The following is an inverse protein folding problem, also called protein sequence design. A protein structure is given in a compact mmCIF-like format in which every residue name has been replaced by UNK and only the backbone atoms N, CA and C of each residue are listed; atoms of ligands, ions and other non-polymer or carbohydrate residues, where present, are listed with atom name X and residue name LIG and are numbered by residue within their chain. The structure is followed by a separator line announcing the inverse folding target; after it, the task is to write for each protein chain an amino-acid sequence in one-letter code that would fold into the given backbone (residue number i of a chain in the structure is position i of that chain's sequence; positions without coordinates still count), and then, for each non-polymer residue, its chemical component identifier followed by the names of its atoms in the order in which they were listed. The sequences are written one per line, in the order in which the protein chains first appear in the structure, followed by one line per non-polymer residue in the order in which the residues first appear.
data_IF_901873678486
#
_entry.id   IF_901873678486
#
_cell.length_a   1.000
_cell.length_b   1.000
_cell.length_c   1.000
_cell.angle_alpha   90.00
_cell.angle_beta   90.00
_cell.angle_gamma   90.00
#
_symmetry.space_group_name_H-M   'P 1'
#
loop_
_entity.id
_entity.type
_entity.pdbx_description
1 polymer ?
#
# COMPACT_ATOMS: atom_id res chain seq x y z
N UNK A 1 58.18 -39.01 22.95
CA UNK A 1 58.63 -37.54 23.38
C UNK A 1 57.95 -36.74 22.05
N UNK A 2 56.66 -37.22 22.36
CA UNK A 2 55.81 -35.61 21.55
C UNK A 2 55.17 -35.17 22.55
N UNK A 3 54.83 -35.43 23.66
CA UNK A 3 53.49 -34.74 25.00
C UNK A 3 55.31 -33.76 25.44
N UNK A 4 55.81 -33.83 25.27
CA UNK A 4 57.12 -32.61 26.14
C UNK A 4 57.20 -31.41 25.09
N UNK A 5 56.61 -31.35 24.41
CA UNK A 5 57.16 -30.09 23.51
C UNK A 5 55.67 -29.08 23.44
N UNK A 6 54.77 -29.40 23.68
CA UNK A 6 53.35 -29.33 24.11
C UNK A 6 53.23 -27.51 25.35
N UNK A 7 54.18 -28.26 26.16
CA UNK A 7 54.36 -27.44 28.06
C UNK A 7 55.29 -26.75 27.66
N UNK A 8 56.11 -26.52 27.10
CA UNK A 8 57.34 -25.16 26.57
C UNK A 8 56.90 -24.71 25.60
N UNK A 9 56.13 -24.70 25.17
CA UNK A 9 55.60 -23.01 24.34
C UNK A 9 54.37 -22.49 24.78
N UNK A 10 54.13 -23.12 26.05
CA UNK A 10 52.72 -22.69 26.95
C UNK A 10 53.51 -21.49 28.18
N UNK A 11 54.61 -21.67 28.48
CA UNK A 11 55.59 -20.92 29.55
C UNK A 11 55.84 -19.72 28.62
N UNK A 12 55.94 -19.49 27.56
CA UNK A 12 57.01 -18.46 26.65
C UNK A 12 55.73 -17.14 26.54
N UNK A 13 54.56 -17.73 26.30
CA UNK A 13 53.43 -16.14 26.20
C UNK A 13 53.14 -15.30 27.25
N UNK A 14 53.87 -15.43 28.77
CA UNK A 14 53.36 -14.92 29.84
C UNK A 14 54.53 -13.65 30.07
N UNK A 15 55.55 -13.51 29.93
CA UNK A 15 56.96 -12.81 30.15
C UNK A 15 57.35 -11.92 28.94
N UNK A 16 56.68 -11.12 28.64
CA UNK A 16 57.01 -9.85 27.94
C UNK A 16 55.81 -8.62 27.99
N UNK A 17 55.20 -8.36 29.02
CA UNK A 17 54.58 -7.59 29.55
C UNK A 17 56.00 -6.60 30.56
N UNK A 18 56.96 -6.15 30.02
CA UNK A 18 57.35 -4.94 30.48
C UNK A 18 58.20 -4.79 29.52
N UNK A 19 58.29 -2.93 29.45
CA UNK A 19 60.00 -1.72 29.19
C UNK A 19 59.76 -1.85 27.23
N UNK A 20 59.24 -0.29 27.74
CA UNK A 20 58.96 -0.25 26.06
C UNK A 20 58.69 1.58 25.78
N UNK A 21 58.18 2.34 27.00
CA UNK A 21 57.49 4.11 26.86
C UNK A 21 59.13 4.53 26.30
N UNK A 22 59.04 5.48 25.00
CA UNK A 22 59.27 6.75 24.55
C UNK A 22 58.60 7.37 23.68
N UNK A 23 58.04 8.68 24.36
CA UNK A 23 57.39 9.66 23.40
C UNK A 23 57.95 10.19 22.42
N UNK A 24 56.67 10.64 21.54
CA UNK A 24 56.54 12.12 20.65
C UNK A 24 55.12 12.43 19.89
N UNK A 25 54.53 13.37 20.33
CA UNK A 25 53.07 13.71 20.04
C UNK A 25 53.46 14.22 18.23
N UNK A 26 52.28 13.94 17.74
CA UNK A 26 51.43 14.90 17.25
C UNK A 26 50.08 14.61 17.74
N UNK A 27 48.72 15.47 18.29
CA UNK A 27 47.75 15.14 18.55
C UNK A 27 47.20 16.10 16.75
N UNK A 28 46.53 15.06 16.18
CA UNK A 28 45.41 15.58 15.32
C UNK A 28 44.52 14.73 15.40
N UNK A 29 43.34 15.48 16.10
CA UNK A 29 42.51 15.19 16.04
C UNK A 29 41.67 14.38 14.47
N UNK A 30 41.08 13.82 13.88
CA UNK A 30 40.63 13.35 12.87
C UNK A 30 39.20 11.70 13.37
N UNK A 31 38.32 11.96 13.76
CA UNK A 31 37.72 10.84 13.00
C UNK A 31 38.05 9.94 11.93
N UNK A 32 38.42 9.01 11.66
CA UNK A 32 39.00 7.81 10.67
C UNK A 32 37.63 7.40 10.23
N UNK A 33 36.71 8.27 9.41
CA UNK A 33 35.92 7.66 8.72
C UNK A 33 36.51 6.65 8.20
N UNK A 34 35.81 5.47 8.03
CA UNK A 34 35.96 4.49 7.04
C UNK A 34 36.44 4.88 6.14
N UNK A 35 37.49 4.93 5.24
CA UNK A 35 37.82 4.71 4.13
C UNK A 35 37.08 3.72 3.05
N UNK A 36 36.03 4.50 2.36
CA UNK A 36 35.21 3.65 1.44
C UNK A 36 36.15 4.49 -0.02
N UNK A 37 36.71 3.85 -0.58
CA UNK A 37 37.21 4.51 -1.99
C UNK A 37 36.34 4.82 -2.97
N UNK A 38 36.95 6.08 -3.11
CA UNK A 38 36.18 7.53 -3.91
C UNK A 38 35.95 7.18 -5.58
N UNK A 39 34.92 7.10 -5.77
CA UNK A 39 34.36 8.18 -6.96
C UNK A 39 34.57 7.60 -8.10
N UNK A 40 33.78 7.92 -9.16
CA UNK A 40 34.41 8.34 -10.66
C UNK A 40 33.05 7.23 -11.78
N UNK A 41 31.72 7.43 -11.45
CA UNK A 41 31.05 7.78 -12.77
C UNK A 41 31.75 7.29 -14.22
N UNK A 42 30.97 5.91 -14.51
CA UNK A 42 30.76 5.58 -16.51
C UNK A 42 30.11 4.73 -15.53
N UNK A 43 28.51 4.32 -15.79
CA UNK A 43 27.43 4.60 -16.98
C UNK A 43 27.52 3.55 -17.67
N UNK A 44 27.38 2.37 -17.28
CA UNK A 44 26.59 1.71 -17.69
C UNK A 44 24.92 1.52 -16.68
N UNK A 45 24.16 2.95 -17.54
CA UNK A 45 22.94 2.62 -17.42
C UNK A 45 22.41 1.65 -18.20
N UNK A 46 22.13 0.58 -17.15
CA UNK A 46 21.24 -0.50 -17.30
C UNK A 46 19.85 0.70 -17.51
N UNK A 47 18.71 0.41 -18.84
CA UNK A 47 17.90 1.09 -18.99
C UNK A 47 16.92 -0.16 -18.34
N UNK A 48 16.75 0.62 -17.06
CA UNK A 48 15.79 0.38 -16.43
C UNK A 48 14.82 1.84 -16.50
N UNK A 49 13.95 1.93 -17.65
CA UNK A 49 13.06 2.57 -17.57
C UNK A 49 11.83 2.21 -16.99
N UNK A 50 11.67 2.82 -16.02
CA UNK A 50 10.69 1.85 -14.58
C UNK A 50 9.54 1.49 -15.42
N UNK A 51 9.65 0.09 -15.74
CA UNK A 51 8.36 -0.81 -16.33
C UNK A 51 7.63 -0.87 -14.89
N UNK A 52 6.41 0.14 -15.32
CA UNK A 52 5.72 0.64 -14.26
C UNK A 52 5.01 -1.35 -14.38
N UNK A 53 5.41 -1.76 -13.09
CA UNK A 53 4.41 -3.29 -12.77
C UNK A 53 3.29 -3.01 -12.81
N UNK A 54 2.83 -3.68 -13.81
CA UNK A 54 1.17 -3.90 -14.05
C UNK A 54 0.78 -5.03 -12.94
N UNK A 55 -0.33 -4.11 -12.26
CA UNK A 55 -0.57 -5.59 -11.29
C UNK A 55 -0.50 -6.81 -11.99
N UNK A 56 -0.21 -7.89 -11.04
CA UNK A 56 -0.54 -9.17 -11.59
C UNK A 56 -2.01 -9.91 -11.62
N UNK A 57 -2.79 -9.17 -11.49
CA UNK A 57 -4.27 -9.60 -11.80
C UNK A 57 -4.96 -8.60 -12.13
N UNK A 58 -6.31 -8.47 -12.81
CA UNK A 58 -7.05 -7.83 -13.39
C UNK A 58 -8.12 -7.17 -12.10
N UNK A 59 -8.66 -8.30 -11.40
CA UNK A 59 -9.58 -8.11 -10.15
C UNK A 59 -8.73 -9.00 -9.06
N UNK A 60 -9.75 -8.64 -7.53
CA UNK A 60 -8.99 -9.59 -6.50
C UNK A 60 -10.37 -9.89 -4.88
N UNK A 61 -10.69 -10.70 -4.99
CA UNK A 61 -11.57 -10.43 -4.12
C UNK A 61 -11.31 -10.39 -2.51
N UNK A 62 -9.92 -11.77 -2.82
CA UNK A 62 -9.27 -11.56 -1.49
C UNK A 62 -7.52 -10.84 -1.06
N UNK A 63 -7.84 -9.67 -0.77
CA UNK A 63 -6.39 -9.12 -1.17
C UNK A 63 -5.80 -9.05 0.59
N UNK A 64 -4.41 -9.41 0.51
CA UNK A 64 -3.74 -8.83 1.46
C UNK A 64 -2.39 -7.98 1.04
N UNK A 65 -2.92 -6.90 1.56
CA UNK A 65 -2.22 -5.61 1.81
C UNK A 65 -1.31 -4.84 3.08
N UNK A 66 -0.30 -4.97 2.94
CA UNK A 66 0.53 -3.55 3.89
C UNK A 66 -0.44 -2.28 4.60
N UNK A 67 -0.22 -1.98 5.62
CA UNK A 67 -0.72 -1.01 6.32
C UNK A 67 0.01 0.76 5.70
N UNK A 68 0.74 0.54 4.38
CA UNK A 68 1.45 1.53 4.25
C UNK A 68 0.59 2.03 2.79
N UNK A 69 1.12 3.63 2.36
CA UNK A 69 0.32 4.15 1.65
C UNK A 69 2.01 4.81 0.61
N UNK A 70 1.65 4.08 -0.86
CA UNK A 70 0.84 2.77 -1.14
C UNK A 70 1.39 1.44 -0.58
N UNK A 71 -0.01 0.69 -0.56
CA UNK A 71 0.35 -0.68 0.21
C UNK A 71 1.07 -1.63 -0.77
N UNK A 72 2.05 -2.72 0.19
CA UNK A 72 2.45 -3.90 -0.60
C UNK A 72 1.15 -4.75 -0.50
N UNK A 73 0.93 -5.53 -1.62
CA UNK A 73 -0.57 -6.41 -1.80
C UNK A 73 -0.13 -7.51 -2.47
N UNK A 74 -0.49 -8.64 -1.98
CA UNK A 74 -0.91 -9.89 -2.86
C UNK A 74 -2.08 -10.66 -2.79
N UNK A 75 -2.37 -10.80 -4.15
CA UNK A 75 -3.94 -11.54 -4.13
C UNK A 75 -3.97 -13.02 -3.81
N UNK A 76 -4.96 -13.29 -2.88
CA UNK A 76 -5.63 -15.04 -2.47
C UNK A 76 -6.03 -15.43 -3.23
N UNK A 77 -6.26 -14.54 -4.20
CA UNK A 77 -7.22 -15.72 -4.88
C UNK A 77 -7.16 -17.23 -5.82
N UNK A 78 -8.06 -17.54 -5.63
CA UNK A 78 -7.70 -19.67 -6.22
C UNK A 78 -8.77 -19.25 -7.38
N UNK A 79 -7.47 -19.10 -8.70
CA UNK A 79 -8.08 -19.38 -10.10
C UNK A 79 -7.62 -20.40 -10.58
N UNK A 80 -8.96 -20.79 -11.53
CA UNK A 80 -8.39 -22.11 -12.60
C UNK A 80 -7.17 -21.70 -13.21
N UNK A 81 -6.35 -20.68 -13.79
CA UNK A 81 -5.43 -19.61 -14.78
C UNK A 81 -5.04 -18.66 -13.92
N UNK A 82 -3.47 -18.39 -13.82
CA UNK A 82 -2.71 -17.05 -13.27
C UNK A 82 -3.37 -16.15 -14.10
N UNK A 83 -3.21 -15.02 -14.22
CA UNK A 83 -3.56 -14.07 -15.45
C UNK A 83 -1.64 -14.05 -15.86
N UNK A 84 -1.49 -13.83 -16.81
CA UNK A 84 0.11 -13.49 -17.88
C UNK A 84 0.70 -12.77 -17.46
N UNK A 85 0.07 -11.27 -16.49
CA UNK A 85 0.96 -10.57 -15.58
C UNK A 85 1.55 -10.91 -13.98
N UNK A 86 0.85 -12.25 -14.06
CA UNK A 86 1.71 -13.29 -13.11
C UNK A 86 2.91 -13.94 -13.09
N UNK A 87 4.11 -13.70 -12.54
CA UNK A 87 5.04 -14.37 -12.91
C UNK A 87 5.42 -15.88 -11.47
N UNK A 88 4.54 -15.77 -10.74
CA UNK A 88 4.83 -17.03 -9.99
C UNK A 88 3.57 -17.07 -9.38
N UNK A 89 2.76 -18.25 -10.35
CA UNK A 89 1.73 -19.07 -10.30
C UNK A 89 2.18 -20.20 -9.40
N UNK A 90 1.39 -20.33 -8.68
CA UNK A 90 1.75 -21.85 -7.41
C UNK A 90 0.18 -22.18 -7.14
N UNK A 91 0.14 -23.32 -7.22
CA UNK A 91 -0.88 -24.65 -7.04
C UNK A 91 -1.81 -23.98 -5.33
N UNK A 92 -2.74 -24.11 -5.25
CA UNK A 92 -3.63 -23.32 -3.84
C UNK A 92 -3.34 -24.95 -3.00
N UNK A 93 -3.37 -24.45 -1.79
CA UNK A 93 -2.60 -25.38 -0.78
C UNK A 93 -4.11 -25.75 -0.08
N UNK A 94 -5.22 -25.45 -0.50
CA UNK A 94 -6.52 -25.65 -0.26
C UNK A 94 -7.19 -26.88 -1.70
N UNK A 95 -6.78 -26.78 -2.65
CA UNK A 95 -7.17 -27.30 -3.98
C UNK A 95 -6.17 -27.33 -5.05
N UNK A 96 -5.60 -28.64 -5.15
CA UNK A 96 -4.51 -28.67 -6.20
C UNK A 96 -4.73 -28.03 -7.88
N UNK A 97 -6.12 -28.31 -7.97
CA UNK A 97 -6.84 -28.08 -9.16
C UNK A 97 -6.76 -26.33 -10.00
N UNK A 98 -6.51 -25.61 -8.35
CA UNK A 98 -6.51 -24.19 -8.82
C UNK A 98 -5.29 -23.75 -8.13
N UNK A 99 -4.73 -22.25 -8.25
CA UNK A 99 -3.63 -21.66 -8.89
C UNK A 99 -4.10 -20.15 -7.88
N UNK A 100 -2.84 -20.28 -7.67
CA UNK A 100 -2.72 -18.17 -6.55
C UNK A 100 -1.71 -17.88 -6.97
N UNK A 101 -1.91 -16.51 -6.95
CA UNK A 101 -0.54 -15.60 -7.49
C UNK A 101 0.16 -15.18 -6.78
N UNK A 102 1.45 -15.37 -6.49
CA UNK A 102 2.28 -15.20 -5.23
C UNK A 102 2.85 -13.79 -5.61
N UNK A 103 2.60 -12.95 -6.82
CA UNK A 103 3.43 -11.80 -6.77
C UNK A 103 2.46 -10.74 -5.93
N UNK A 104 3.97 -10.35 -5.49
CA UNK A 104 3.92 -8.68 -4.58
C UNK A 104 3.53 -7.60 -5.28
N UNK A 105 2.55 -6.95 -5.73
CA UNK A 105 2.60 -5.26 -6.15
C UNK A 105 2.46 -4.74 -5.47
N UNK A 106 3.32 -3.48 -5.43
CA UNK A 106 3.79 -2.15 -4.70
C UNK A 106 2.10 -1.20 -5.93
N UNK A 107 1.18 -1.02 -4.56
CA UNK A 107 0.02 -0.02 -5.25
C UNK A 107 -1.34 -0.62 -4.36
N UNK A 108 -2.85 -0.17 -4.81
CA UNK A 108 -3.81 -0.77 -4.32
C UNK A 108 -4.71 -1.95 -5.21
N UNK A 109 -5.17 -2.87 -4.41
CA UNK A 109 -5.44 -3.99 -5.49
C UNK A 109 -6.14 -4.14 -6.14
N UNK A 110 -6.59 -2.95 -6.65
CA UNK A 110 -7.82 -3.41 -7.79
C UNK A 110 -9.49 -3.30 -7.33
N UNK A 111 -10.42 -3.77 -8.14
CA UNK A 111 -11.86 -3.77 -7.97
C UNK A 111 -11.68 -5.55 -7.44
N UNK A 112 -12.76 -6.18 -6.81
CA UNK A 112 -13.29 -7.45 -6.72
C UNK A 112 -13.94 -8.18 -7.94
N UNK A 113 -13.87 -9.30 -8.14
CA UNK A 113 -13.96 -10.19 -9.06
C UNK A 113 -15.55 -10.36 -9.20
N UNK A 114 -16.29 -10.26 -8.16
CA UNK A 114 -17.64 -10.73 -8.19
C UNK A 114 -18.30 -9.90 -8.56
N UNK A 115 -18.71 -9.61 -9.64
CA UNK A 115 -19.94 -8.54 -10.18
C UNK A 115 -21.25 -8.21 -9.36
N UNK A 116 -22.18 -7.19 -9.01
CA UNK A 116 -23.67 -7.38 -7.77
C UNK A 116 -24.30 -8.38 -8.67
N UNK A 117 -24.21 -8.49 -10.14
CA UNK A 117 -25.89 -8.86 -10.49
C UNK A 117 -25.52 -10.67 -10.82
N UNK A 118 -24.63 -11.46 -10.46
CA UNK A 118 -24.48 -12.64 -10.21
C UNK A 118 -24.84 -13.25 -9.02
N UNK A 119 -25.97 -12.43 -8.16
CA UNK A 119 -26.46 -13.35 -6.87
C UNK A 119 -27.96 -14.10 -7.50
N UNK A 120 -27.63 -15.16 -7.22
CA UNK A 120 -29.47 -16.07 -7.33
C UNK A 120 -29.97 -15.63 -6.19
N UNK A 121 -31.10 -15.44 -7.01
CA UNK A 121 -32.68 -14.70 -5.48
C UNK A 121 -32.81 -16.20 -5.15
N UNK A 122 -32.51 -16.63 -3.96
CA UNK A 122 -33.03 -17.84 -3.24
C UNK A 122 -34.31 -17.36 -3.10
N UNK A 123 -34.90 -18.62 -2.33
CA UNK A 123 -36.56 -18.61 -2.08
C UNK A 123 -36.38 -17.88 -0.65
N UNK A 124 -37.00 -17.19 -0.57
CA UNK A 124 -37.22 -16.47 1.19
C UNK A 124 -38.53 -17.40 1.82
N UNK A 125 -37.72 -18.20 2.72
CA UNK A 125 -38.42 -18.46 4.25
C UNK A 125 -39.10 -16.77 4.68
N UNK A 126 -40.57 -17.61 4.89
CA UNK A 126 -41.42 -16.87 5.80
C UNK A 126 -40.99 -17.05 7.23
N UNK A 127 -40.20 -16.87 8.17
CA UNK A 127 -40.68 -16.82 9.66
C UNK A 127 -41.19 -15.64 10.46
N UNK A 128 -42.10 -16.66 11.63
CA UNK A 128 -42.93 -15.17 12.35
C UNK A 128 -41.76 -14.35 13.13
N UNK A 129 -42.31 -12.63 13.79
CA UNK A 129 -41.09 -12.34 14.44
C UNK A 129 -41.63 -12.60 15.91
N UNK A 130 -39.73 -12.77 16.37
CA UNK A 130 -40.07 -13.05 17.72
C UNK A 130 -39.97 -11.61 18.15
N UNK A 131 -40.31 -11.29 18.81
CA UNK A 131 -40.66 -9.96 19.40
C UNK A 131 -39.31 -9.80 20.68
N UNK A 132 -38.47 -9.43 20.80
CA UNK A 132 -37.47 -8.86 21.67
C UNK A 132 -36.75 -7.64 21.81
N UNK A 133 -37.09 -6.74 22.77
CA UNK A 133 -37.29 -5.85 23.49
C UNK A 133 -36.00 -4.90 23.72
N UNK A 134 -35.86 -3.28 23.59
CA UNK A 134 -35.40 -2.87 23.36
C UNK A 134 -34.50 -2.56 24.67
N UNK A 135 -32.83 -2.79 24.67
CA UNK A 135 -32.31 -1.65 25.95
C UNK A 135 -30.69 -1.66 25.24
N UNK A 136 -30.83 -0.34 25.18
CA UNK A 136 -30.38 0.74 25.04
C UNK A 136 -29.00 0.51 25.60
N UNK A 137 -27.66 0.06 25.31
CA UNK A 137 -26.22 0.14 26.28
C UNK A 137 -25.41 -0.25 24.98
N UNK A 138 -24.90 1.04 24.07
CA UNK A 138 -24.09 1.31 23.35
C UNK A 138 -22.95 0.16 22.94
N UNK A 139 -23.23 -0.98 22.07
CA UNK A 139 -21.97 -1.67 21.75
C UNK A 139 -22.19 -0.99 19.81
N UNK A 140 -21.21 -1.24 19.29
CA UNK A 140 -21.77 -0.72 18.00
C UNK A 140 -21.14 -1.75 17.11
N UNK A 141 -21.83 -3.24 17.54
CA UNK A 141 -21.86 -3.60 16.14
C UNK A 141 -22.57 -3.63 15.30
N UNK A 142 -21.78 -3.48 14.32
CA UNK A 142 -21.80 -4.07 13.39
C UNK A 142 -23.56 -4.30 12.53
N UNK A 143 -24.06 -3.51 11.80
CA UNK A 143 -25.00 -3.88 11.53
C UNK A 143 -24.53 -4.37 9.86
N UNK A 144 -24.08 -5.18 8.94
CA UNK A 144 -24.25 -5.80 7.64
C UNK A 144 -25.28 -5.81 7.18
N UNK A 145 -25.80 -5.08 6.43
CA UNK A 145 -27.02 -5.11 5.57
C UNK A 145 -28.11 -3.72 5.40
N UNK A 146 -26.29 -2.83 3.97
CA UNK A 146 -26.80 -2.41 3.20
C UNK A 146 -26.89 -2.65 1.92
N UNK A 147 -27.64 -1.91 1.04
CA UNK A 147 -27.30 -2.21 -0.70
C UNK A 147 -26.11 -1.72 -0.91
N UNK A 148 -25.18 -2.51 -1.57
CA UNK A 148 -23.68 -2.31 -1.59
C UNK A 148 -23.63 -1.05 -2.84
N UNK A 149 -23.82 0.00 -2.24
CA UNK A 149 -24.10 1.05 -3.00
C UNK A 149 -22.75 1.24 -4.33
N UNK A 150 -22.84 1.34 -5.38
CA UNK A 150 -21.51 1.73 -6.62
C UNK A 150 -20.91 2.88 -6.21
N UNK A 151 -19.57 2.98 -6.28
CA UNK A 151 -18.72 3.84 -6.07
C UNK A 151 -19.40 5.02 -7.05
N UNK A 152 -19.34 5.91 -6.10
CA UNK A 152 -19.95 7.59 -6.61
C UNK A 152 -19.45 7.83 -7.71
N UNK A 153 -17.56 8.00 -8.02
CA UNK A 153 -16.87 8.35 -9.03
C UNK A 153 -16.00 7.07 -10.00
N UNK A 154 -15.16 7.16 -10.81
CA UNK A 154 -14.81 6.68 -11.72
C UNK A 154 -13.20 6.48 -11.01
N UNK A 155 -12.83 7.20 -11.20
CA UNK A 155 -11.45 8.02 -10.42
C UNK A 155 -11.39 8.94 -9.38
N UNK A 156 -10.52 9.12 -8.84
CA UNK A 156 -10.48 10.19 -7.87
C UNK A 156 -9.21 10.64 -7.71
N UNK A 157 -8.59 12.16 -8.08
CA UNK A 157 -7.15 12.36 -7.92
C UNK A 157 -7.48 12.86 -6.24
N UNK A 158 -8.25 13.52 -5.73
CA UNK A 158 -8.62 14.42 -4.25
C UNK A 158 -9.18 13.44 -3.51
N UNK A 159 -9.20 12.76 -2.95
CA UNK A 159 -9.66 12.02 -2.16
C UNK A 159 -9.17 11.65 -0.65
N UNK A 160 -10.67 11.98 -0.24
CA UNK A 160 -10.81 12.10 1.37
C UNK A 160 -11.11 11.00 2.41
N UNK A 161 -10.59 10.70 2.75
CA UNK A 161 -11.17 8.78 3.63
C UNK A 161 -10.82 8.93 5.18
N UNK A 162 -11.66 8.23 5.71
CA UNK A 162 -11.46 8.07 7.83
C UNK A 162 -10.43 6.68 7.69
N UNK A 163 -9.86 6.84 8.63
CA UNK A 163 -8.44 5.70 8.86
C UNK A 163 -9.21 4.21 9.34
N UNK A 164 -10.08 4.06 9.11
CA UNK A 164 -10.95 3.13 8.81
C UNK A 164 -11.03 2.06 7.92
N UNK A 165 -10.92 0.21 8.33
CA UNK A 165 -11.37 -0.74 7.58
C UNK A 165 -12.14 -1.11 7.11
N UNK A 166 -12.66 -1.45 6.30
CA UNK A 166 -12.65 -0.42 4.89
C UNK A 166 -12.82 1.19 5.49
N UNK A 167 -12.71 1.67 4.08
CA UNK A 167 -12.45 3.22 4.86
C UNK A 167 -13.78 4.34 4.45
N UNK A 168 -14.75 5.29 4.59
CA UNK A 168 -15.71 5.96 4.10
C UNK A 168 -14.58 7.12 3.64
N UNK A 169 -14.76 7.18 2.20
CA UNK A 169 -14.14 7.96 1.47
C UNK A 169 -15.11 8.94 0.86
N UNK A 170 -14.87 10.18 0.34
CA UNK A 170 -14.84 11.46 -0.54
C UNK A 170 -14.24 11.78 -1.41
N UNK A 171 -14.64 12.31 -2.95
CA UNK A 171 -13.70 12.59 -4.12
C UNK A 171 -13.82 13.80 -4.11
N UNK A 172 -13.15 14.88 -3.77
CA UNK A 172 -13.01 16.26 -4.39
C UNK A 172 -12.96 17.13 -5.62
N UNK A 173 -12.57 16.04 -6.58
CA UNK A 173 -12.45 16.22 -7.89
C UNK A 173 -13.33 17.31 -8.66
N UNK A 174 -12.83 18.38 -9.08
CA UNK A 174 -13.85 19.21 -9.90
C UNK A 174 -14.02 18.78 -10.85
N UNK A 175 -15.03 18.04 -11.56
CA UNK A 175 -15.15 17.24 -12.82
C UNK A 175 -16.07 18.10 -13.62
N UNK A 176 -15.83 17.92 -15.22
CA UNK A 176 -16.86 18.54 -15.90
C UNK A 176 -18.62 17.62 -15.87
N UNK A 177 -18.41 16.58 -15.61
CA UNK A 177 -19.89 16.09 -15.14
C UNK A 177 -19.53 15.58 -14.10
N UNK A 178 -20.37 14.94 -13.17
CA UNK A 178 -20.62 13.90 -12.06
C UNK A 178 -20.89 12.45 -13.39
N UNK A 179 -19.71 11.58 -12.10
CA UNK A 179 -20.21 10.04 -12.99
C UNK A 179 -21.97 9.97 -12.71
N UNK A 180 -22.57 9.05 -13.58
CA UNK A 180 -24.07 8.78 -13.38
C UNK A 180 -24.61 7.79 -11.81
N UNK A 181 -23.26 7.33 -11.05
CA UNK A 181 -23.80 6.83 -9.95
C UNK A 181 -23.44 7.70 -8.78
N UNK A 182 -23.56 8.95 -9.07
CA UNK A 182 -23.10 9.96 -7.90
C UNK A 182 -24.73 10.44 -8.14
N UNK A 183 -24.98 10.53 -6.57
CA UNK A 183 -26.22 10.89 -6.10
C UNK A 183 -26.25 12.44 -5.98
N UNK A 184 -25.79 13.14 -5.21
CA UNK A 184 -24.91 15.21 -4.94
C UNK A 184 -24.26 14.80 -5.75
N UNK A 185 -24.44 15.47 -6.96
CA UNK A 185 -23.65 16.28 -8.19
C UNK A 185 -24.19 17.57 -7.70
N UNK A 186 -23.43 18.62 -6.57
CA UNK A 186 -23.44 19.99 -6.77
C UNK A 186 -22.33 20.63 -7.82
N UNK A 187 -23.30 22.16 -8.10
CA UNK A 187 -22.03 23.03 -8.99
C UNK A 187 -20.71 23.42 -8.03
N UNK A 188 -19.81 23.94 -8.64
CA UNK A 188 -18.09 24.39 -7.76
C UNK A 188 -18.27 25.84 -7.52
N UNK A 189 -18.18 26.30 -6.39
CA UNK A 189 -18.80 27.13 -5.85
C UNK A 189 -17.67 28.35 -6.55
N UNK A 190 -16.44 27.87 -6.68
CA UNK A 190 -15.79 28.93 -7.29
C UNK A 190 -15.73 29.05 -8.90
N UNK A 191 -16.26 27.48 -9.49
CA UNK A 191 -16.06 27.76 -10.96
C UNK A 191 -17.91 27.24 -11.28
N UNK A 192 -18.68 27.67 -11.36
CA UNK A 192 -20.34 27.38 -11.84
C UNK A 192 -19.72 26.46 -12.62
N UNK A 193 -18.94 25.60 -13.79
CA UNK A 193 -18.99 25.40 -15.04
C UNK A 193 -17.95 23.68 -14.63
N UNK A 194 -18.17 23.30 -13.00
CA UNK A 194 -17.57 22.39 -12.97
C UNK A 194 -18.21 21.84 -11.65
N UNK A 195 -18.26 20.91 -11.33
CA UNK A 195 -19.13 20.16 -10.04
C UNK A 195 -18.48 19.05 -9.57
N UNK A 196 -18.84 18.78 -8.19
CA UNK A 196 -18.02 18.17 -7.21
C UNK A 196 -19.17 17.19 -6.61
N UNK A 197 -18.75 15.87 -6.85
CA UNK A 197 -19.82 15.11 -5.77
C UNK A 197 -20.11 14.79 -4.91
N UNK A 198 -21.11 14.54 -3.97
CA UNK A 198 -21.12 14.94 -2.93
C UNK A 198 -21.35 14.16 -1.94
N UNK A 199 -21.46 12.57 -2.77
CA UNK A 199 -21.31 11.43 -1.57
C UNK A 199 -20.35 10.68 -1.23
N UNK A 200 -20.70 10.05 -0.01
CA UNK A 200 -19.78 9.39 0.66
C UNK A 200 -20.01 7.93 0.31
N UNK A 201 -18.87 6.80 0.04
CA UNK A 201 -18.36 6.23 -0.17
C UNK A 201 -17.92 5.05 0.86
N UNK A 202 -18.48 4.00 1.19
CA UNK A 202 -17.84 2.77 2.12
C UNK A 202 -17.10 2.11 1.38
N UNK A 203 -15.79 2.00 1.12
CA UNK A 203 -14.51 1.29 0.54
C UNK A 203 -13.74 2.42 -0.03
N UNK A 204 -12.72 1.59 -0.60
CA UNK A 204 -11.56 1.95 -1.22
C UNK A 204 -11.95 3.34 -2.40
N UNK A 205 -11.39 4.29 -3.01
CA UNK A 205 -11.37 5.40 -3.31
C UNK A 205 -11.66 5.18 -5.00
N UNK A 206 -10.98 4.04 -5.03
CA UNK A 206 -10.28 3.55 -6.59
C UNK A 206 -9.37 4.16 -6.91
N UNK A 207 -9.00 3.93 -8.77
CA UNK A 207 -7.69 4.87 -9.08
C UNK A 207 -7.61 6.51 -9.17
N UNK A 208 -6.58 6.77 -9.43
CA UNK A 208 -6.40 7.71 -9.81
C UNK A 208 -6.55 8.72 -11.02
N UNK A 209 -7.23 9.67 -11.60
CA UNK A 209 -7.26 10.31 -12.53
C UNK A 209 -6.29 10.54 -13.33
N UNK A 210 -5.32 11.51 -12.71
CA UNK A 210 -4.27 11.84 -13.74
C UNK A 210 -3.32 11.06 -13.28
N UNK A 211 -2.94 10.57 -14.71
CA UNK A 211 -1.55 9.38 -15.34
C UNK A 211 -0.34 10.00 -15.15
N UNK A 212 0.73 9.73 -14.49
CA UNK A 212 1.93 10.52 -13.72
C UNK A 212 2.96 10.70 -15.29
N UNK A 213 2.42 10.38 -16.56
CA UNK A 213 2.88 11.06 -17.84
C UNK A 213 2.17 12.35 -18.05
N UNK A 214 1.10 12.85 -17.67
CA UNK A 214 0.14 14.39 -18.10
C UNK A 214 1.18 15.02 -17.47
N UNK A 215 2.10 15.71 -17.95
CA UNK A 215 2.56 16.99 -17.22
C UNK A 215 1.73 18.08 -16.65
N UNK A 216 0.46 18.10 -16.21
CA UNK A 216 0.09 19.03 -15.84
C UNK A 216 0.76 20.16 -14.66
N UNK A 217 1.44 20.99 -15.13
CA UNK A 217 1.47 22.12 -14.51
C UNK A 217 0.90 22.39 -12.95
N UNK A 218 0.75 22.05 -12.28
CA UNK A 218 -0.45 22.76 -11.43
C UNK A 218 -0.19 24.18 -11.17
N UNK A 219 -1.63 25.17 -11.51
CA UNK A 219 -1.78 26.06 -11.41
C UNK A 219 -2.11 26.60 -10.30
N UNK A 220 -1.01 26.70 -9.32
CA UNK A 220 -1.10 27.61 -8.21
C UNK A 220 -1.96 28.53 -8.50
N UNK A 221 -2.67 28.83 -7.35
CA UNK A 221 -3.16 29.67 -6.28
C UNK A 221 -3.77 29.20 -4.52
N UNK A 222 -2.40 28.83 -4.26
CA UNK A 222 -2.09 28.53 -3.03
C UNK A 222 -2.05 30.27 -2.07
N UNK A 223 -3.42 30.54 -1.48
CA UNK A 223 -3.04 31.82 -0.81
C UNK A 223 -2.45 31.54 0.72
N UNK A 224 -1.05 31.70 0.90
CA UNK A 224 -0.74 31.55 1.97
C UNK A 224 -0.80 32.28 3.35
N UNK A 225 -1.89 31.90 3.80
CA UNK A 225 -1.98 32.75 5.88
C UNK A 225 -0.72 32.56 6.19
N UNK A 226 -0.70 33.97 6.07
CA UNK A 226 0.75 34.69 7.24
C UNK A 226 0.28 34.87 8.07
N UNK A 227 0.20 33.96 9.82
CA UNK A 227 -0.48 34.15 10.94
C UNK A 227 0.36 35.29 11.78
N UNK A 228 -0.25 36.56 12.04
CA UNK A 228 0.93 37.83 12.75
C UNK A 228 1.15 37.03 14.34
N UNK A 229 1.99 38.03 14.54
CA UNK A 229 3.05 37.20 15.65
C UNK A 229 2.69 37.74 16.97
#
# INVERSE_FOLDING_TARGET
MRRCIAAVLLVLSLEALAAGRLSAAVADDRVDTIRLPSNGLADEVATEIGAEKRRPWKCCDSPLCSRSIPPRCRCMDAVEHCDEACTRCEASQSDSSKHVCNDRYHGWPGPNCTDPDDIPSGPGVSGPPVVSQATEAGEETSVVGGEEKPRPWKCCDEAICTMSFPPICFCRDRVKKCAKTCNKCDKDESDASRHVCGDSYFGWPGPRCTNPDDGHVPSGTGTRLEAPI
#
